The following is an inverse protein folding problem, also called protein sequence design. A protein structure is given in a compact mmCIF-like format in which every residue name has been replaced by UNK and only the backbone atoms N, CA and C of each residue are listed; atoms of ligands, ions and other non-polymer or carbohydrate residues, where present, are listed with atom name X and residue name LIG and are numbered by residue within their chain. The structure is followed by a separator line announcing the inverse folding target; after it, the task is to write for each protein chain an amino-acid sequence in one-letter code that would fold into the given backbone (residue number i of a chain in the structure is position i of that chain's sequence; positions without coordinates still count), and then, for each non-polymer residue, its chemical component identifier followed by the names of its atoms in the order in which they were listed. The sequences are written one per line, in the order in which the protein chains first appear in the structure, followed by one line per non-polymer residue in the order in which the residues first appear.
data_IF_433504970940
#
_entry.id   IF_433504970940
#
_cell.length_a   1.000
_cell.length_b   1.000
_cell.length_c   1.000
_cell.angle_alpha   90.00
_cell.angle_beta   90.00
_cell.angle_gamma   90.00
#
_symmetry.space_group_name_H-M   'P 1'
#
loop_
_entity.id
_entity.type
_entity.pdbx_description
1 polymer ?
#
# COMPACT_ATOMS: atom_id res chain seq x y z
N UNK A 1 12.33 -20.05 15.33
CA UNK A 1 10.61 -19.44 15.10
C UNK A 1 10.19 -19.02 14.06
N UNK A 2 10.85 -19.10 12.90
CA UNK A 2 10.32 -18.96 11.72
C UNK A 2 11.01 -20.29 11.43
N UNK A 3 9.51 -21.84 11.30
CA UNK A 3 10.09 -22.63 10.84
C UNK A 3 10.09 -22.90 9.70
N UNK A 4 10.91 -22.83 8.61
CA UNK A 4 11.10 -23.89 7.24
C UNK A 4 9.88 -24.60 6.51
N UNK A 5 9.53 -23.97 5.60
CA UNK A 5 8.71 -24.53 4.28
C UNK A 5 7.68 -23.63 3.91
N UNK A 6 8.45 -23.31 2.37
CA UNK A 6 7.16 -22.20 1.55
C UNK A 6 7.87 -21.67 0.59
N UNK A 7 8.48 -21.93 -0.39
CA UNK A 7 8.91 -21.67 -1.85
C UNK A 7 8.45 -23.00 -2.54
N UNK A 8 7.85 -23.87 -1.87
CA UNK A 8 7.53 -25.02 -2.70
C UNK A 8 6.22 -25.49 -3.78
N UNK A 9 5.18 -25.11 -2.65
CA UNK A 9 4.04 -25.01 -2.68
C UNK A 9 3.86 -24.45 -3.58
N UNK A 10 2.92 -24.74 -5.03
CA UNK A 10 1.91 -23.67 -5.77
C UNK A 10 0.80 -22.93 -4.61
N UNK A 11 0.47 -21.51 -5.55
CA UNK A 11 -0.33 -20.96 -4.74
C UNK A 11 -1.55 -21.51 -4.51
N UNK A 12 -2.37 -22.19 -5.24
CA UNK A 12 -3.68 -23.67 -5.11
C UNK A 12 -3.24 -24.29 -3.78
N UNK A 13 -1.96 -24.27 -3.72
CA UNK A 13 -1.87 -25.59 -2.46
C UNK A 13 -2.32 -24.67 -0.98
N UNK A 14 -2.09 -23.82 -0.65
CA UNK A 14 -2.45 -23.19 0.30
C UNK A 14 -3.40 -23.25 1.16
N UNK A 15 -3.16 -23.56 2.85
CA UNK A 15 -4.22 -23.98 3.46
C UNK A 15 -4.71 -22.43 3.58
N UNK A 16 -6.24 -22.91 4.10
CA UNK A 16 -6.88 -21.67 4.38
C UNK A 16 -6.26 -20.81 5.53
N UNK A 17 -5.76 -21.58 6.64
CA UNK A 17 -4.55 -21.14 7.43
C UNK A 17 -3.50 -19.97 7.09
N UNK A 18 -2.72 -20.47 6.34
CA UNK A 18 -1.69 -19.99 6.07
C UNK A 18 -2.28 -18.95 5.16
N UNK A 19 -3.48 -19.03 4.65
CA UNK A 19 -3.99 -17.58 3.33
C UNK A 19 -4.53 -16.12 4.77
N UNK A 20 -5.37 -16.81 5.78
CA UNK A 20 -5.63 -15.91 6.59
C UNK A 20 -4.74 -15.32 7.56
N UNK A 21 -3.12 -16.06 7.73
CA UNK A 21 -2.15 -15.36 8.49
C UNK A 21 -1.53 -14.32 7.26
N UNK A 22 -1.56 -14.48 5.78
CA UNK A 22 -1.39 -13.64 4.83
C UNK A 22 -1.96 -12.25 5.26
N UNK A 23 -3.33 -12.42 4.58
CA UNK A 23 -4.07 -11.52 5.17
C UNK A 23 -3.63 -10.62 5.89
N UNK A 24 -3.89 -11.02 7.44
CA UNK A 24 -3.79 -10.53 8.71
C UNK A 24 -2.11 -9.66 8.48
N UNK A 25 -1.21 -10.02 7.70
CA UNK A 25 0.05 -9.64 7.57
C UNK A 25 -0.09 -8.26 6.85
N UNK A 26 -0.89 -8.42 5.81
CA UNK A 26 -1.03 -7.61 4.90
C UNK A 26 -1.19 -6.11 5.49
N UNK A 27 -2.70 -6.63 6.36
CA UNK A 27 -3.45 -5.32 7.08
C UNK A 27 -2.88 -4.54 8.20
N UNK A 28 -2.01 -5.23 8.69
CA UNK A 28 -1.06 -4.85 9.67
C UNK A 28 0.32 -4.74 9.73
N UNK A 29 1.18 -4.76 9.02
CA UNK A 29 2.49 -4.79 8.40
C UNK A 29 3.29 -4.69 9.63
N UNK A 30 3.12 -3.33 9.99
CA UNK A 30 3.93 -3.10 11.07
C UNK A 30 4.15 -4.02 12.93
N UNK A 31 3.04 -4.77 12.63
CA UNK A 31 3.23 -5.67 13.62
C UNK A 31 4.05 -6.78 13.77
N UNK A 32 4.33 -7.17 12.60
CA UNK A 32 5.05 -8.30 12.21
C UNK A 32 6.62 -7.85 11.74
N UNK A 33 7.04 -6.52 12.12
CA UNK A 33 8.28 -6.27 12.24
C UNK A 33 8.47 -6.10 10.79
N UNK A 34 7.56 -5.51 9.89
CA UNK A 34 8.40 -5.22 8.79
C UNK A 34 8.65 -3.89 8.69
N UNK A 35 9.63 -3.53 8.21
CA UNK A 35 10.39 -2.06 7.93
C UNK A 35 9.75 -1.37 7.58
N UNK A 36 9.40 0.41 7.85
CA UNK A 36 8.66 0.86 7.43
C UNK A 36 8.81 1.65 6.25
N UNK A 37 10.24 1.43 5.51
CA UNK A 37 11.26 2.05 4.15
C UNK A 37 10.02 0.49 3.42
N UNK A 38 9.78 -0.28 3.58
CA UNK A 38 9.38 -1.72 2.78
C UNK A 38 7.72 -1.25 2.43
N UNK A 39 7.11 -0.20 3.19
CA UNK A 39 5.62 -0.03 2.80
C UNK A 39 5.64 1.15 2.17
N UNK A 40 3.94 0.94 1.03
CA UNK A 40 3.89 1.49 -0.03
C UNK A 40 3.27 3.57 0.60
N UNK A 41 2.66 3.62 1.25
CA UNK A 41 2.50 4.75 2.04
C UNK A 41 3.62 5.23 3.18
N UNK A 42 4.58 5.91 2.99
CA UNK A 42 4.80 6.65 4.27
C UNK A 42 4.59 7.76 4.51
N UNK A 43 4.59 8.25 5.65
CA UNK A 43 4.57 9.24 6.08
C UNK A 43 3.68 10.25 5.58
N UNK A 44 2.28 9.44 5.71
CA UNK A 44 0.91 10.32 5.21
C UNK A 44 1.01 11.86 5.23
N UNK A 45 0.42 12.61 4.73
CA UNK A 45 0.57 14.41 4.44
C UNK A 45 -0.37 14.56 5.26
N UNK A 46 -1.52 13.99 6.11
CA UNK A 46 -3.12 14.25 6.47
C UNK A 46 -2.36 13.51 8.18
N UNK A 47 -2.17 12.26 8.34
CA UNK A 47 -2.29 11.79 9.72
C UNK A 47 -1.14 11.79 10.23
N UNK A 48 0.55 11.67 9.20
CA UNK A 48 1.58 11.44 9.66
C UNK A 48 2.38 9.79 9.49
N UNK A 49 1.55 9.04 9.93
CA UNK A 49 1.72 7.51 9.86
C UNK A 49 1.96 7.04 8.66
N UNK A 50 2.95 6.02 8.25
CA UNK A 50 3.01 5.06 7.85
C UNK A 50 2.33 3.37 8.01
N UNK A 51 2.48 3.21 6.49
CA UNK A 51 1.24 2.18 6.25
C UNK A 51 1.11 1.51 4.77
N UNK A 52 0.52 0.04 4.91
CA UNK A 52 0.22 -0.36 3.28
C UNK A 52 -1.43 -0.01 3.43
N UNK A 53 -1.35 0.62 2.06
CA UNK A 53 -2.74 0.68 1.18
C UNK A 53 -3.01 -0.74 0.97
N UNK A 54 -4.16 -0.93 0.88
CA UNK A 54 -4.54 -2.03 0.01
C UNK A 54 -5.90 -2.12 -0.97
N UNK A 55 -5.73 -2.29 -2.03
CA UNK A 55 -7.10 -2.70 -3.38
C UNK A 55 -7.38 -1.05 -3.10
N UNK A 56 -8.64 -0.40 -3.11
CA UNK A 56 -9.62 0.36 -3.53
C UNK A 56 -8.67 1.79 -2.46
N UNK A 57 -8.22 1.28 -1.40
CA UNK A 57 -7.44 2.51 -0.47
C UNK A 57 -6.56 2.74 -1.14
N UNK A 58 -5.93 2.44 -2.19
CA UNK A 58 -5.11 3.39 -2.85
C UNK A 58 -5.33 3.93 -3.93
N UNK A 59 -6.39 3.37 -4.84
CA UNK A 59 -7.03 4.30 -5.96
C UNK A 59 -7.72 5.82 -4.83
N UNK A 60 -8.60 5.98 -3.73
CA UNK A 60 -8.79 6.62 -3.13
C UNK A 60 -8.12 7.33 -2.66
N UNK A 61 -6.50 6.81 -2.10
CA UNK A 61 -5.94 7.47 -1.93
C UNK A 61 -5.07 8.80 -2.93
N UNK A 62 -5.00 8.03 -4.24
CA UNK A 62 -4.49 8.31 -5.19
C UNK A 62 -5.07 10.41 -5.77
N UNK A 63 -6.64 9.84 -6.10
CA UNK A 63 -7.47 10.77 -5.73
C UNK A 63 -7.28 11.94 -5.02
N UNK A 64 -7.38 11.23 -3.83
CA UNK A 64 -7.17 12.76 -2.47
C UNK A 64 -6.10 13.21 -3.31
N UNK A 65 -5.17 12.86 -3.27
CA UNK A 65 -3.57 13.32 -3.83
C UNK A 65 -3.68 14.07 -4.70
N UNK A 66 -4.31 13.75 -6.03
CA UNK A 66 -4.38 14.92 -7.22
C UNK A 66 -5.68 15.75 -7.30
N UNK A 67 -6.79 15.84 -6.51
CA UNK A 67 -7.45 16.55 -6.38
C UNK A 67 -6.82 17.48 -5.23
N UNK A 68 -6.32 17.36 -4.04
CA UNK A 68 -5.33 18.44 -3.29
C UNK A 68 -4.10 18.93 -4.66
N UNK A 69 -3.41 18.35 -5.13
CA UNK A 69 -2.32 19.17 -6.36
C UNK A 69 -3.30 20.35 -7.06
N UNK A 70 -4.68 19.98 -7.74
CA UNK A 70 -5.28 20.91 -8.22
C UNK A 70 -5.64 22.37 -7.24
N UNK A 71 -5.86 21.61 -6.37
CA UNK A 71 -6.53 22.91 -5.71
C UNK A 71 -5.84 24.11 -5.41
N UNK A 72 -4.19 23.41 -5.18
CA UNK A 72 -2.75 24.42 -5.02
C UNK A 72 -2.75 24.55 -6.10
N UNK A 73 -3.05 24.33 -7.44
CA UNK A 73 -2.31 24.68 -7.92
C UNK A 73 -0.65 24.61 -9.39
N UNK A 74 -0.36 23.22 -8.42
CA UNK A 74 0.42 22.42 -8.58
C UNK A 74 1.17 22.38 -9.66
N UNK A 75 2.04 22.25 -10.81
CA UNK A 75 2.49 22.21 -11.98
C UNK A 75 2.51 20.93 -12.09
N UNK A 76 2.75 19.74 -11.37
CA UNK A 76 2.51 18.29 -11.34
C UNK A 76 0.75 17.72 -11.44
N UNK A 77 0.02 18.96 -10.48
CA UNK A 77 -1.20 18.29 -10.79
C UNK A 77 -2.47 18.95 -11.88
N UNK A 78 -1.87 20.60 -12.49
CA UNK A 78 -1.93 20.50 -13.79
C UNK A 78 -1.68 19.99 -15.08
N UNK A 79 -0.55 19.13 -14.67
CA UNK A 79 -0.37 18.04 -15.90
C UNK A 79 -1.31 17.51 -15.75
N UNK A 80 -1.34 16.67 -14.58
CA UNK A 80 -2.32 15.34 -14.23
C UNK A 80 -3.73 15.50 -14.42
N UNK A 81 -4.76 17.18 -14.68
CA UNK A 81 -5.51 17.93 -15.01
C UNK A 81 -5.84 17.59 -16.49
N UNK A 82 -4.77 17.64 -17.58
CA UNK A 82 -4.56 18.02 -18.70
C UNK A 82 -4.41 16.50 -19.01
N UNK A 83 -4.01 15.18 -18.81
CA UNK A 83 -4.10 14.12 -18.82
C UNK A 83 -2.52 14.07 -19.78
N UNK A 84 -1.56 15.04 -19.21
CA UNK A 84 -0.36 15.41 -19.65
C UNK A 84 0.15 13.67 -18.89
N UNK A 85 1.70 13.54 -19.78
CA UNK A 85 2.70 12.56 -19.14
C UNK A 85 2.84 13.89 -17.55
N UNK A 86 3.43 12.86 -16.58
CA UNK A 86 3.90 13.69 -14.96
C UNK A 86 5.57 14.06 -15.45
#
# INVERSE_FOLDING_TARGET
MMSDSGYVLRAGELSEEDFDKIVTILQNPSQYKIPNWFLNRQKDIKDGKTGQLLSTAVDNKLREDFERMKKIRLHRGLRHYWGLLP
#
